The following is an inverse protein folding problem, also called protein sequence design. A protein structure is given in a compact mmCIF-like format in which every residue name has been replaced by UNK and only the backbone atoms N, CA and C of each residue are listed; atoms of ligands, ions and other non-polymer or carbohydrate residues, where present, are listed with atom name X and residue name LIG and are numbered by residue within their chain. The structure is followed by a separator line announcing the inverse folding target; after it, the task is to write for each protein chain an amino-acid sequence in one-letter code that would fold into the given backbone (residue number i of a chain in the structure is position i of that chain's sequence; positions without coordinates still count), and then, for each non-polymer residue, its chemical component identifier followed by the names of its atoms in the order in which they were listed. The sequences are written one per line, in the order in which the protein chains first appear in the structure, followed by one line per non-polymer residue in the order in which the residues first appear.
data_IF_738606707381
#
_entry.id   IF_738606707381
#
_cell.length_a   1.000
_cell.length_b   1.000
_cell.length_c   1.000
_cell.angle_alpha   90.00
_cell.angle_beta   90.00
_cell.angle_gamma   90.00
#
_symmetry.space_group_name_H-M   'P 1'
#
loop_
_entity.id
_entity.type
_entity.pdbx_description
1 polymer ?
#
# COMPACT_ATOMS: atom_id res chain seq x y z
N UNK A 1 -0.66 -16.56 -12.10
CA UNK A 1 0.57 -16.51 -10.85
C UNK A 1 -0.61 -16.60 -9.78
N UNK A 2 -0.07 -17.63 -9.02
CA UNK A 2 -0.35 -18.13 -7.56
C UNK A 2 0.44 -16.73 -7.18
N UNK A 3 -0.12 -15.86 -5.95
CA UNK A 3 0.54 -14.92 -5.46
C UNK A 3 0.44 -15.81 -3.69
N UNK A 4 1.60 -16.19 -3.41
CA UNK A 4 1.63 -16.76 -2.27
C UNK A 4 2.34 -15.62 -1.00
N UNK A 5 1.56 -15.25 -0.54
CA UNK A 5 2.00 -14.33 0.76
C UNK A 5 0.26 -13.48 1.67
N UNK A 6 0.37 -14.00 3.22
CA UNK A 6 -0.90 -14.34 3.61
C UNK A 6 -1.38 -12.98 4.11
N UNK A 7 -1.24 -11.88 3.28
CA UNK A 7 -2.14 -10.75 3.74
C UNK A 7 -2.77 -10.45 2.75
N UNK A 8 -4.23 -10.11 2.97
CA UNK A 8 -5.05 -9.94 1.94
C UNK A 8 -4.72 -8.55 1.47
N UNK A 9 -4.39 -8.39 -0.17
CA UNK A 9 -4.11 -7.22 -1.12
C UNK A 9 -5.30 -6.28 -1.20
N UNK A 10 -4.49 -5.46 -0.95
CA UNK A 10 -5.44 -3.64 -0.22
C UNK A 10 -6.24 -3.77 -1.80
N UNK A 11 -7.39 -3.02 -1.45
CA UNK A 11 -8.59 -3.21 -2.38
C UNK A 11 -8.32 -2.24 -3.48
N UNK A 12 -7.59 -0.73 -2.99
CA UNK A 12 -7.01 -0.09 -4.27
C UNK A 12 -6.00 -0.60 -5.16
N UNK A 13 -5.58 -1.12 -4.69
CA UNK A 13 -4.26 -2.35 -5.42
C UNK A 13 -5.48 -3.29 -7.06
N UNK A 14 -5.85 -4.19 -6.07
CA UNK A 14 -6.68 -4.96 -6.79
C UNK A 14 -7.55 -4.36 -7.83
N UNK A 15 -8.20 -3.32 -7.53
CA UNK A 15 -9.03 -2.43 -8.43
C UNK A 15 -8.05 -1.86 -9.54
N UNK A 16 -6.83 -1.14 -8.84
CA UNK A 16 -5.74 -1.28 -10.09
C UNK A 16 -5.36 -2.37 -11.07
N UNK A 17 -4.84 -3.59 -10.75
CA UNK A 17 -4.47 -4.49 -11.64
C UNK A 17 -6.00 -5.42 -11.87
N UNK A 18 -6.83 -4.72 -12.00
CA UNK A 18 -7.98 -5.14 -12.75
C UNK A 18 -8.28 -4.34 -13.60
N UNK A 19 -7.88 -2.76 -13.59
CA UNK A 19 -8.43 -1.96 -14.46
C UNK A 19 -7.13 -2.34 -15.90
N UNK A 20 -5.73 -2.98 -15.31
CA UNK A 20 -5.00 -3.02 -15.93
C UNK A 20 -4.77 -4.51 -17.06
N UNK A 21 -5.40 -5.23 -16.84
CA UNK A 21 -6.61 -6.34 -17.08
C UNK A 21 -7.47 -5.61 -18.66
N UNK A 22 -7.77 -4.67 -18.21
CA UNK A 22 -8.87 -3.86 -19.11
C UNK A 22 -8.57 -3.59 -20.60
N UNK A 23 -6.93 -2.52 -19.96
CA UNK A 23 -6.05 -1.78 -21.00
C UNK A 23 -5.30 -2.73 -21.95
N UNK A 24 -5.17 -4.35 -21.49
CA UNK A 24 -4.69 -5.08 -21.75
C UNK A 24 -3.28 -4.91 -21.64
N UNK A 25 -2.53 -4.92 -20.32
CA UNK A 25 -1.62 -4.24 -19.94
C UNK A 25 -0.38 -5.86 -19.88
N UNK A 26 0.49 -6.30 -20.15
CA UNK A 26 1.45 -6.88 -20.04
C UNK A 26 1.22 -7.51 -18.44
N UNK A 27 2.10 -8.94 -17.98
CA UNK A 27 2.35 -9.27 -16.81
C UNK A 27 3.46 -8.43 -16.15
N UNK A 28 4.14 -8.26 -17.12
CA UNK A 28 5.58 -7.42 -16.87
C UNK A 28 5.20 -5.79 -16.11
N UNK A 29 4.16 -5.43 -16.80
CA UNK A 29 3.78 -4.06 -16.62
C UNK A 29 2.88 -4.42 -15.24
N UNK A 30 2.25 -5.11 -14.78
CA UNK A 30 0.82 -5.51 -13.90
C UNK A 30 1.65 -5.53 -12.24
N UNK A 31 3.50 -6.32 -12.47
CA UNK A 31 3.85 -6.85 -11.57
C UNK A 31 4.69 -5.39 -10.87
N UNK A 32 5.11 -4.64 -11.64
CA UNK A 32 5.60 -3.35 -11.96
C UNK A 32 4.86 -2.46 -10.99
N UNK A 33 3.38 -2.36 -11.66
CA UNK A 33 2.43 -1.21 -11.21
C UNK A 33 2.20 -2.09 -9.39
N UNK A 34 1.88 -3.36 -9.53
CA UNK A 34 1.66 -3.74 -7.57
C UNK A 34 2.56 -3.68 -7.11
N UNK A 35 4.00 -3.82 -7.09
CA UNK A 35 5.29 -3.42 -6.65
C UNK A 35 5.44 -2.03 -6.15
N UNK A 36 4.84 -1.18 -7.13
CA UNK A 36 5.06 0.61 -7.00
C UNK A 36 4.11 0.86 -6.41
N UNK A 37 2.53 0.30 -6.44
CA UNK A 37 1.33 0.41 -5.23
C UNK A 37 1.49 0.21 -3.61
N UNK A 38 2.45 -0.85 -3.74
CA UNK A 38 2.63 -1.38 -2.36
C UNK A 38 3.79 -1.09 -1.73
N UNK A 39 4.72 -0.35 -2.20
CA UNK A 39 5.17 0.75 -1.96
C UNK A 39 4.92 2.31 -1.35
N UNK A 40 3.85 2.64 -2.19
CA UNK A 40 3.44 4.01 -1.94
C UNK A 40 2.38 3.63 -0.35
N UNK A 41 1.89 2.42 -0.31
CA UNK A 41 1.10 2.03 0.75
C UNK A 41 1.89 2.23 2.22
N UNK A 42 3.25 1.36 1.92
CA UNK A 42 3.95 1.52 2.86
C UNK A 42 4.53 2.85 3.32
N UNK A 43 5.15 3.65 2.31
CA UNK A 43 5.40 5.15 2.47
C UNK A 43 4.26 5.75 3.08
N UNK A 44 3.19 5.91 2.89
CA UNK A 44 1.71 6.52 3.54
C UNK A 44 1.61 5.83 5.04
N UNK A 45 1.83 4.50 5.56
CA UNK A 45 1.95 3.96 6.81
C UNK A 45 3.05 4.44 7.75
N UNK A 46 3.95 4.61 6.92
CA UNK A 46 5.26 4.98 7.81
C UNK A 46 5.08 6.69 7.53
N UNK A 47 4.79 7.51 6.98
CA UNK A 47 4.50 8.79 7.50
C UNK A 47 3.17 9.04 8.34
N UNK A 48 2.40 8.04 8.46
CA UNK A 48 1.08 7.92 9.12
C UNK A 48 1.82 8.01 10.68
N UNK A 49 2.34 6.74 10.91
CA UNK A 49 3.12 6.38 12.16
C UNK A 49 4.11 7.81 12.57
N UNK A 50 5.21 8.79 12.12
CA UNK A 50 6.03 9.74 12.44
C UNK A 50 4.87 10.87 12.57
N UNK A 51 4.07 11.13 12.52
CA UNK A 51 3.15 11.99 12.78
C UNK A 51 2.53 11.55 14.16
N UNK A 52 2.56 11.25 14.76
CA UNK A 52 1.72 10.49 16.26
C UNK A 52 2.96 10.91 17.28
N UNK A 53 3.40 12.47 17.59
CA UNK A 53 4.36 12.79 18.95
C UNK A 53 3.41 12.40 19.77
N UNK A 54 3.73 11.91 21.01
CA UNK A 54 3.10 11.50 22.57
C UNK A 54 2.56 13.30 23.22
N UNK A 55 1.46 13.49 23.03
CA UNK A 55 0.54 14.56 23.96
C UNK A 55 0.64 14.10 25.62
N UNK A 56 1.60 13.56 25.90
CA UNK A 56 1.73 13.63 28.23
C UNK A 56 3.17 14.26 28.52
N UNK A 57 2.92 15.78 28.56
CA UNK A 57 3.32 16.33 30.21
C UNK A 57 2.73 17.32 29.99
N UNK A 58 1.32 17.16 30.79
CA UNK A 58 0.53 17.71 31.17
C UNK A 58 0.91 17.15 32.98
N UNK A 59 1.77 17.60 33.84
CA UNK A 59 1.67 17.70 35.00
C UNK A 59 1.89 18.38 35.72
N UNK A 60 0.14 19.11 35.72
CA UNK A 60 -0.34 19.96 36.88
C UNK A 60 0.52 19.74 38.13
N UNK A 61 1.21 20.91 38.90
CA UNK A 61 1.38 22.08 39.69
C UNK A 61 2.95 22.28 40.26
#
# INVERSE_FOLDING_TARGET
MEFHSQQPIHPTIRKCIQHLDVIKADDKTKQIVYMYMESLLRERDLIAASKQEPIESQIHN
#
